data_IF_140846541160
#
_entry.id   IF_140846541160
#
_cell.length_a   1.000
_cell.length_b   1.000
_cell.length_c   1.000
_cell.angle_alpha   90.00
_cell.angle_beta   90.00
_cell.angle_gamma   90.00
#
_symmetry.space_group_name_H-M   'P 1'
#
loop_
_entity.id
_entity.type
_entity.pdbx_description
1 polymer ?
#
# COMPACT_ATOMS: atom_id res chain seq x y z
N UNK A 1 66.03 -63.46 57.36
CA UNK A 1 65.36 -64.26 57.50
C UNK A 1 63.82 -64.23 56.73
N UNK A 2 63.25 -65.10 56.57
CA UNK A 2 61.59 -65.48 56.55
C UNK A 2 60.79 -64.35 56.16
N UNK A 3 59.56 -64.20 55.26
CA UNK A 3 58.69 -64.53 54.25
C UNK A 3 57.74 -63.63 54.03
N UNK A 4 57.12 -63.34 52.36
CA UNK A 4 56.80 -64.90 51.43
C UNK A 4 56.19 -64.25 49.85
N UNK A 5 56.63 -65.01 49.14
CA UNK A 5 55.39 -64.79 47.91
C UNK A 5 54.11 -64.21 48.17
N UNK A 6 53.51 -64.19 46.35
CA UNK A 6 53.63 -64.53 45.37
C UNK A 6 52.40 -63.64 44.45
N UNK A 7 52.98 -63.56 43.06
CA UNK A 7 52.10 -63.33 41.58
C UNK A 7 51.01 -62.03 41.74
N UNK A 8 50.91 -61.16 41.12
CA UNK A 8 50.45 -61.05 39.69
C UNK A 8 49.02 -61.59 39.32
N UNK A 9 47.92 -60.71 39.25
CA UNK A 9 47.43 -60.12 37.58
C UNK A 9 46.18 -59.70 37.94
N UNK A 10 45.89 -58.55 36.81
CA UNK A 10 44.51 -57.97 36.54
C UNK A 10 43.42 -58.65 36.13
N UNK A 11 42.49 -58.50 36.84
CA UNK A 11 40.99 -58.44 35.77
C UNK A 11 40.12 -57.23 35.51
N UNK A 12 39.77 -57.33 34.25
CA UNK A 12 38.28 -56.04 34.13
C UNK A 12 36.66 -55.86 34.19
N UNK A 13 36.44 -55.44 34.97
CA UNK A 13 34.61 -54.85 34.91
C UNK A 13 34.97 -53.44 35.92
N UNK A 14 33.85 -52.46 35.76
CA UNK A 14 32.78 -52.36 35.39
C UNK A 14 31.97 -52.61 35.94
N UNK A 15 30.97 -51.46 35.79
CA UNK A 15 29.42 -50.18 36.89
C UNK A 15 29.90 -49.00 37.23
N UNK A 16 28.87 -48.18 37.10
CA UNK A 16 29.17 -47.03 37.44
C UNK A 16 28.96 -46.46 38.77
N UNK A 17 29.47 -44.70 38.90
CA UNK A 17 29.51 -44.22 39.96
C UNK A 17 28.59 -43.03 39.27
N UNK A 18 27.73 -42.52 40.03
CA UNK A 18 26.66 -41.46 39.87
C UNK A 18 27.02 -40.10 40.16
N UNK A 19 27.13 -39.31 39.35
CA UNK A 19 27.29 -37.83 40.17
C UNK A 19 26.22 -37.47 40.41
N UNK A 20 25.92 -37.07 41.66
CA UNK A 20 24.83 -36.55 42.18
C UNK A 20 24.86 -34.87 42.45
N UNK A 21 24.38 -34.10 40.81
CA UNK A 21 24.47 -32.75 40.73
C UNK A 21 23.40 -31.95 41.70
N UNK A 22 23.66 -31.69 42.62
CA UNK A 22 22.47 -30.75 43.50
C UNK A 22 22.32 -29.48 42.85
N UNK A 23 21.01 -29.43 43.15
CA UNK A 23 20.12 -28.11 42.01
C UNK A 23 19.99 -27.36 43.20
N UNK A 24 20.96 -26.16 42.97
CA UNK A 24 20.92 -24.79 43.89
C UNK A 24 20.08 -24.06 42.96
N UNK A 25 18.67 -23.96 43.10
CA UNK A 25 17.76 -23.11 42.79
C UNK A 25 17.92 -21.43 42.62
N UNK A 26 18.74 -21.34 41.89
CA UNK A 26 18.55 -20.10 41.08
C UNK A 26 17.52 -19.59 40.34
N UNK A 27 16.86 -18.61 40.94
CA UNK A 27 15.51 -17.73 39.95
C UNK A 27 16.32 -17.00 39.21
N UNK A 28 16.99 -17.56 38.20
CA UNK A 28 17.75 -16.91 37.11
C UNK A 28 16.02 -16.81 36.08
N UNK A 29 15.70 -15.52 35.95
CA UNK A 29 14.73 -14.94 34.85
C UNK A 29 15.75 -14.92 33.55
N UNK A 30 15.19 -16.31 32.99
CA UNK A 30 15.88 -16.55 31.80
C UNK A 30 15.27 -17.36 30.76
N UNK A 31 14.59 -16.22 29.85
CA UNK A 31 14.06 -15.93 28.59
C UNK A 31 13.75 -14.43 28.27
N UNK A 32 15.35 -13.79 27.58
CA UNK A 32 15.50 -13.14 27.24
C UNK A 32 14.10 -12.93 25.89
N UNK A 33 13.78 -11.19 25.50
CA UNK A 33 12.83 -10.79 24.70
C UNK A 33 13.19 -11.79 23.44
N UNK A 34 12.16 -12.43 22.68
CA UNK A 34 12.92 -13.06 21.17
C UNK A 34 12.58 -12.00 20.17
N UNK A 35 13.73 -11.68 19.72
CA UNK A 35 14.25 -10.71 18.44
C UNK A 35 13.32 -10.38 18.09
N UNK A 36 12.42 -9.42 18.14
CA UNK A 36 11.32 -8.90 17.16
C UNK A 36 11.62 -8.50 15.24
N UNK A 37 11.34 -9.89 14.79
CA UNK A 37 11.73 -10.15 13.65
C UNK A 37 11.01 -9.07 13.00
N UNK A 38 12.48 -8.35 11.74
CA UNK A 38 12.12 -7.85 11.09
C UNK A 38 11.21 -7.57 10.14
N UNK A 39 9.77 -7.31 10.38
CA UNK A 39 9.05 -7.26 9.28
C UNK A 39 7.40 -8.25 9.44
N UNK A 40 6.63 -7.94 8.84
CA UNK A 40 5.81 -9.23 9.00
C UNK A 40 5.92 -10.49 8.07
N UNK A 41 5.30 -11.43 8.10
CA UNK A 41 5.50 -12.57 7.77
C UNK A 41 4.86 -13.00 6.09
N UNK A 42 5.41 -13.16 5.39
CA UNK A 42 4.20 -13.47 4.02
C UNK A 42 3.14 -14.26 4.73
N UNK A 43 2.18 -13.60 3.66
CA UNK A 43 1.18 -14.51 3.47
C UNK A 43 0.91 -15.37 2.34
N UNK A 44 0.58 -16.54 2.92
CA UNK A 44 0.59 -17.55 1.87
C UNK A 44 -1.57 -17.65 1.50
N UNK A 45 -1.11 -17.70 0.06
CA UNK A 45 -2.43 -17.00 -0.78
C UNK A 45 -2.62 -18.57 -2.12
N UNK A 46 -3.83 -18.05 -2.41
CA UNK A 46 -4.26 -19.08 -3.32
C UNK A 46 -5.97 -18.89 -4.03
N UNK A 47 -5.66 -18.71 -5.58
CA UNK A 47 -7.11 -18.33 -6.07
C UNK A 47 -7.46 -19.61 -6.81
N UNK A 48 -8.42 -19.67 -6.96
CA UNK A 48 -9.38 -20.86 -7.45
C UNK A 48 -10.51 -20.16 -8.60
N UNK A 49 -11.49 -20.68 -9.50
CA UNK A 49 -13.09 -20.36 -10.04
C UNK A 49 -13.59 -21.29 -9.90
N UNK A 50 -14.72 -20.36 -9.13
CA UNK A 50 -16.03 -21.17 -8.98
C UNK A 50 -16.05 -19.98 -6.75
N UNK A 51 -17.03 -20.83 -6.36
CA UNK A 51 -16.95 -20.34 -4.78
C UNK A 51 -17.68 -21.71 -4.26
N UNK A 52 -17.27 -21.43 -2.57
CA UNK A 52 -17.68 -22.70 -1.74
C UNK A 52 -19.22 -23.05 -2.00
N UNK A 53 -19.46 -24.17 -2.13
CA UNK A 53 -20.83 -24.80 -1.97
C UNK A 53 -21.29 -26.01 -0.94
N UNK A 54 -21.78 -26.01 -0.09
CA UNK A 54 -21.83 -26.51 0.96
C UNK A 54 -22.81 -27.75 0.91
N UNK A 55 -23.37 -27.96 -0.30
CA UNK A 55 -24.40 -29.23 -0.95
C UNK A 55 -23.75 -29.44 -2.00
N UNK A 56 -22.86 -29.38 -3.02
CA UNK A 56 -21.96 -30.14 -3.62
C UNK A 56 -21.30 -30.77 -3.22
N UNK A 57 -20.91 -31.93 -4.16
CA UNK A 57 -20.36 -33.24 -3.92
C UNK A 57 -18.76 -33.09 -3.56
N UNK A 58 -18.16 -31.97 -4.44
CA UNK A 58 -17.11 -31.23 -4.20
C UNK A 58 -17.25 -29.66 -3.43
N UNK A 59 -16.68 -29.64 -1.90
CA UNK A 59 -16.85 -27.88 -1.41
C UNK A 59 -16.62 -26.93 -2.07
N UNK A 60 -16.34 -27.36 -3.43
CA UNK A 60 -15.93 -26.02 -4.39
C UNK A 60 -16.68 -26.17 -5.69
N UNK A 61 -17.76 -25.57 -5.88
CA UNK A 61 -18.43 -25.62 -7.14
C UNK A 61 -18.18 -24.49 -8.18
N UNK A 62 -17.57 -24.89 -9.23
CA UNK A 62 -16.99 -24.22 -10.05
C UNK A 62 -18.47 -23.28 -10.86
N UNK A 63 -18.18 -22.04 -11.18
CA UNK A 63 -18.95 -21.06 -11.43
C UNK A 63 -18.39 -20.33 -12.13
N UNK A 64 -19.25 -19.98 -13.58
CA UNK A 64 -18.84 -18.96 -14.62
C UNK A 64 -18.22 -17.64 -13.78
N UNK A 65 -16.96 -17.36 -13.96
CA UNK A 65 -16.53 -15.97 -13.41
C UNK A 65 -16.91 -15.56 -12.32
N UNK A 66 -17.24 -16.47 -11.46
CA UNK A 66 -16.21 -16.01 -9.92
C UNK A 66 -15.23 -16.48 -9.38
N UNK A 67 -14.28 -15.36 -9.06
CA UNK A 67 -13.08 -15.89 -8.59
C UNK A 67 -12.86 -16.33 -7.34
N UNK A 68 -12.88 -17.25 -6.26
CA UNK A 68 -12.67 -17.32 -4.93
C UNK A 68 -10.85 -17.42 -4.68
N UNK A 69 -10.58 -16.36 -4.15
CA UNK A 69 -8.86 -15.96 -3.18
C UNK A 69 -8.85 -16.40 -1.71
N UNK A 70 -8.26 -17.46 -1.30
CA UNK A 70 -7.91 -17.68 0.01
C UNK A 70 -6.44 -17.72 0.35
N UNK A 71 -6.56 -17.13 1.79
CA UNK A 71 -5.25 -17.22 2.45
C UNK A 71 -5.24 -17.79 3.27
N UNK A 72 -4.09 -18.00 3.93
CA UNK A 72 -3.54 -18.52 5.56
C UNK A 72 -2.88 -17.07 6.40
N UNK A 73 -4.04 -17.08 7.44
CA UNK A 73 -3.97 -16.07 8.28
C UNK A 73 -2.82 -16.71 9.52
N UNK A 74 -2.04 -15.27 9.44
CA UNK A 74 -0.71 -15.73 10.61
C UNK A 74 -0.96 -15.67 11.96
N UNK A 75 -0.81 -16.57 12.86
CA UNK A 75 -0.93 -16.31 13.98
C UNK A 75 0.04 -15.26 14.98
N UNK A 76 1.15 -15.68 14.63
CA UNK A 76 2.36 -14.48 14.93
C UNK A 76 1.95 -13.19 14.13
N UNK A 77 1.34 -13.17 13.68
CA UNK A 77 0.87 -11.41 12.76
C UNK A 77 -0.47 -10.71 14.02
N UNK A 78 -1.56 -12.00 13.94
CA UNK A 78 -2.30 -11.61 14.58
C UNK A 78 -2.27 -11.25 15.64
N UNK A 79 -0.97 -11.91 16.67
CA UNK A 79 -1.13 -11.55 18.04
C UNK A 79 0.11 -10.03 18.13
N UNK A 80 0.58 -9.79 17.15
CA UNK A 80 0.95 -8.50 17.92
C UNK A 80 0.12 -7.40 17.89
N UNK A 81 0.49 -6.55 18.82
CA UNK A 81 0.04 -4.93 19.30
C UNK A 81 -0.38 -4.15 17.81
N UNK A 82 0.85 -3.96 16.90
CA UNK A 82 0.84 -2.97 15.66
C UNK A 82 -0.14 -3.88 14.46
N UNK A 83 -1.06 -5.29 14.18
CA UNK A 83 -1.48 -5.66 13.58
C UNK A 83 -3.36 -4.97 13.71
N UNK A 84 -3.35 -4.36 12.90
CA UNK A 84 -4.87 -4.03 12.39
C UNK A 84 -6.22 -4.67 11.46
N UNK A 85 -4.91 -5.20 10.66
CA UNK A 85 -5.90 -5.91 9.82
C UNK A 85 -5.09 -6.73 8.38
N UNK A 86 -6.34 -6.98 7.37
CA UNK A 86 -6.07 -7.67 6.26
C UNK A 86 -6.97 -6.76 5.37
N UNK A 87 -5.97 -6.31 4.32
CA UNK A 87 -6.36 -5.73 2.71
C UNK A 87 -6.27 -6.29 1.49
N UNK A 88 -7.63 -6.64 0.66
CA UNK A 88 -7.32 -7.13 -0.50
C UNK A 88 -7.71 -6.52 -1.36
N UNK A 89 -6.82 -6.33 -2.34
CA UNK A 89 -6.21 -5.68 -3.70
C UNK A 89 -6.47 -6.43 -4.69
N UNK A 90 -6.96 -5.60 -6.28
CA UNK A 90 -7.15 -6.20 -7.24
C UNK A 90 -6.54 -5.54 -8.67
N UNK A 91 -5.77 -5.96 -9.41
CA UNK A 91 -5.61 -5.77 -10.70
C UNK A 91 -6.10 -6.29 -11.86
N UNK A 92 -6.59 -5.79 -13.10
CA UNK A 92 -6.57 -6.86 -14.19
C UNK A 92 -5.50 -6.44 -15.40
N UNK A 93 -5.42 -7.13 -16.20
CA UNK A 93 -4.27 -7.34 -17.32
C UNK A 93 -2.87 -7.29 -16.90
N UNK A 94 -2.61 -6.66 -16.20
CA UNK A 94 -0.93 -6.68 -15.83
C UNK A 94 -0.73 -6.42 -14.05
N UNK A 95 0.11 -7.48 -13.49
CA UNK A 95 0.65 -7.52 -12.18
C UNK A 95 1.02 -5.98 -11.50
N UNK A 96 0.33 -5.00 -12.00
CA UNK A 96 1.07 -3.53 -11.56
C UNK A 96 0.09 -3.24 -10.09
N UNK A 97 1.44 -3.32 -9.01
CA UNK A 97 0.68 -2.52 -7.67
C UNK A 97 0.41 -0.98 -7.40
N UNK A 98 0.68 -0.20 -8.71
CA UNK A 98 0.24 1.03 -8.60
C UNK A 98 -0.84 1.20 -9.54
N UNK A 99 -1.59 0.51 -9.39
CA UNK A 99 -2.99 0.17 -10.44
C UNK A 99 -3.54 -0.94 -9.48
N UNK A 100 -3.39 -1.15 -8.47
CA UNK A 100 -4.03 -2.23 -7.67
C UNK A 100 -5.63 -1.26 -6.77
N UNK A 101 -6.84 -1.75 -6.80
CA UNK A 101 -7.69 -0.92 -6.48
C UNK A 101 -8.05 -2.14 -4.84
N UNK A 102 -8.63 -0.87 -4.34
CA UNK A 102 -8.95 -1.85 -2.68
C UNK A 102 -10.24 -2.65 -2.88
N UNK A 103 -10.34 -3.66 -3.23
CA UNK A 103 -11.54 -4.75 -3.03
C UNK A 103 -12.14 -5.04 -2.04
N UNK A 104 -11.34 -5.06 -0.59
CA UNK A 104 -11.98 -5.68 0.67
C UNK A 104 -10.90 -5.30 1.21
N UNK A 105 -11.71 -4.61 2.92
CA UNK A 105 -10.79 -4.46 4.01
C UNK A 105 -11.40 -5.61 4.91
N UNK A 106 -10.78 -6.35 6.31
CA UNK A 106 -10.92 -6.69 6.88
C UNK A 106 -10.11 -6.17 8.48
N UNK A 107 -10.88 -4.98 9.14
CA UNK A 107 -9.90 -4.38 10.24
C UNK A 107 -10.70 -4.35 11.15
N UNK A 108 -9.90 -4.06 12.39
CA UNK A 108 -9.63 -3.68 13.62
C UNK A 108 -9.74 -2.32 14.23
N UNK A 109 -9.46 -1.46 12.84
CA UNK A 109 -9.25 0.30 13.65
C UNK A 109 -11.18 0.37 14.03
N UNK A 110 -10.97 1.49 14.95
CA UNK A 110 -12.13 2.21 15.16
C UNK A 110 -13.02 2.70 13.85
N UNK A 111 -13.89 2.09 14.10
CA UNK A 111 -15.89 2.48 13.12
C UNK A 111 -15.63 1.08 12.20
N UNK A 112 -14.41 0.38 12.12
CA UNK A 112 -14.46 -0.65 11.37
C UNK A 112 -14.91 -2.46 11.88
N UNK A 113 -14.93 -2.55 13.14
CA UNK A 113 -15.13 -3.61 13.95
C UNK A 113 -15.71 -4.48 12.87
N UNK A 114 -16.97 -3.83 12.26
CA UNK A 114 -18.26 -4.74 11.65
C UNK A 114 -17.67 -5.27 10.78
N UNK A 115 -16.49 -4.90 9.92
CA UNK A 115 -15.45 -5.46 9.09
C UNK A 115 -15.15 -6.75 9.70
N UNK A 116 -14.68 -7.06 10.60
CA UNK A 116 -13.83 -8.36 10.72
C UNK A 116 -15.10 -9.59 11.49
N UNK A 117 -14.71 -10.69 11.46
CA UNK A 117 -15.72 -11.69 11.41
C UNK A 117 -15.29 -12.91 11.66
N UNK A 118 -13.98 -12.71 12.05
CA UNK A 118 -13.42 -13.88 12.21
C UNK A 118 -12.61 -14.16 13.75
N UNK A 119 -12.26 -15.53 13.88
CA UNK A 119 -11.80 -15.17 15.34
C UNK A 119 -10.60 -14.36 15.78
N UNK A 120 -10.53 -14.53 17.34
CA UNK A 120 -9.07 -13.57 17.62
C UNK A 120 -8.10 -14.42 17.91
N UNK A 121 -6.84 -14.46 17.86
CA UNK A 121 -5.46 -14.98 18.35
C UNK A 121 -5.52 -13.79 19.30
N UNK A 122 -5.21 -15.64 20.41
CA UNK A 122 -5.34 -15.23 21.59
C UNK A 122 -3.51 -14.95 22.16
N UNK A 123 -3.26 -14.21 22.58
CA UNK A 123 -1.32 -13.65 22.76
C UNK A 123 -0.93 -14.41 23.28
N UNK A 124 -1.62 -15.04 24.65
CA UNK A 124 -0.82 -16.71 25.32
C UNK A 124 -0.25 -17.45 24.51
N UNK A 125 -1.61 -18.19 23.82
CA UNK A 125 -1.27 -19.83 23.55
C UNK A 125 -0.96 -19.41 21.70
N UNK A 126 -0.86 -18.49 21.35
CA UNK A 126 -1.70 -18.47 19.77
C UNK A 126 -2.83 -19.22 19.08
N UNK A 127 -3.87 -19.36 19.81
CA UNK A 127 -4.52 -20.34 19.41
C UNK A 127 -5.67 -19.29 18.71
N UNK A 128 -6.48 -19.28 17.69
CA UNK A 128 -7.66 -18.67 17.06
C UNK A 128 -8.71 -19.10 18.10
N UNK A 129 -8.98 -18.32 18.64
CA UNK A 129 -10.50 -18.41 20.25
C UNK A 129 -11.70 -17.48 19.38
N UNK A 130 -12.75 -18.11 19.55
CA UNK A 130 -14.23 -16.93 19.58
C UNK A 130 -14.74 -17.25 20.99
N UNK A 131 -14.96 -16.68 22.09
CA UNK A 131 -15.80 -16.15 22.67
C UNK A 131 -15.13 -17.68 24.03
N UNK A 132 -13.75 -17.44 24.01
CA UNK A 132 -12.56 -18.16 24.93
C UNK A 132 -12.61 -20.08 24.29
N UNK A 133 -13.51 -20.62 23.07
CA UNK A 133 -13.17 -21.97 22.99
C UNK A 133 -12.30 -21.48 21.34
N UNK A 134 -11.65 -22.72 21.14
CA UNK A 134 -10.78 -22.79 20.34
C UNK A 134 -11.31 -22.89 19.03
N UNK A 135 -10.99 -22.66 18.26
CA UNK A 135 -11.51 -22.73 16.51
C UNK A 135 -10.52 -22.83 15.46
N UNK A 136 -10.76 -23.57 14.44
CA UNK A 136 -10.04 -23.60 13.41
C UNK A 136 -10.20 -22.97 11.87
N UNK A 137 -10.16 -21.74 12.16
CA UNK A 137 -10.50 -20.85 10.98
C UNK A 137 -9.44 -20.10 10.83
N UNK A 138 -8.43 -20.72 10.42
CA UNK A 138 -7.33 -19.87 10.07
C UNK A 138 -7.40 -19.77 8.40
N UNK A 139 -8.12 -19.97 7.94
CA UNK A 139 -7.90 -19.88 6.39
C UNK A 139 -9.10 -19.22 6.30
N UNK A 140 -9.28 -18.04 5.70
CA UNK A 140 -9.69 -16.89 5.07
C UNK A 140 -10.53 -17.20 3.72
N UNK A 141 -11.75 -17.29 3.24
CA UNK A 141 -12.22 -17.42 2.28
C UNK A 141 -12.91 -15.81 1.93
N UNK A 142 -12.35 -15.42 0.78
CA UNK A 142 -12.82 -14.13 0.13
C UNK A 142 -13.26 -14.24 -1.15
N UNK A 143 -14.84 -14.23 -1.79
CA UNK A 143 -15.37 -14.84 -2.81
C UNK A 143 -15.39 -12.60 -3.43
N UNK A 144 -14.96 -12.71 -4.67
CA UNK A 144 -14.67 -11.33 -5.44
C UNK A 144 -15.96 -11.23 -5.70
N UNK A 145 -17.06 -10.07 -5.25
CA UNK A 145 -17.97 -9.83 -5.82
C UNK A 145 -18.52 -8.97 -7.04
N UNK A 146 -17.40 -8.62 -7.85
CA UNK A 146 -17.27 -7.90 -8.58
C UNK A 146 -17.20 -8.80 -10.21
N UNK A 147 -16.46 -10.34 -9.64
CA UNK A 147 -16.45 -11.20 -10.92
C UNK A 147 -17.40 -11.26 -11.11
N UNK A 148 -18.75 -11.92 -10.63
CA UNK A 148 -19.96 -12.15 -10.99
C UNK A 148 -20.66 -11.36 -12.08
N UNK A 149 -20.60 -9.54 -12.08
CA UNK A 149 -20.97 -9.23 -12.61
C UNK A 149 -22.18 -8.15 -11.61
N UNK A 150 -22.80 -7.60 -12.48
CA UNK A 150 -24.24 -6.69 -11.25
C UNK A 150 -25.16 -7.01 -12.33
N UNK A 151 -26.31 -7.32 -11.12
CA UNK A 151 -28.00 -7.37 -11.32
C UNK A 151 -28.03 -6.17 -11.94
N UNK A 152 -28.83 -5.54 -13.02
CA UNK A 152 -29.33 -4.40 -13.58
C UNK A 152 -30.87 -4.84 -14.24
N UNK A 153 -31.85 -3.64 -13.65
CA UNK A 153 -33.28 -4.04 -14.31
C UNK A 153 -33.21 -3.17 -15.73
N UNK A 154 -33.59 -4.00 -16.71
CA UNK A 154 -33.52 -3.63 -17.86
C UNK A 154 -35.41 -3.39 -18.33
N UNK A 155 -35.76 -2.51 -18.38
CA UNK A 155 -37.41 -2.28 -19.01
C UNK A 155 -37.14 -2.73 -20.77
N UNK A 156 -37.56 -3.49 -21.14
CA UNK A 156 -38.60 -3.55 -22.46
C UNK A 156 -38.53 -2.39 -23.30
N UNK A 157 -39.24 -1.47 -22.71
CA UNK A 157 -40.23 0.07 -22.90
C UNK A 157 -39.97 0.76 -21.77
N UNK A 158 -39.46 1.80 -22.04
CA UNK A 158 -39.08 3.24 -20.87
C UNK A 158 -40.06 4.17 -21.51
N UNK A 159 -40.25 5.25 -20.18
CA UNK A 159 -41.08 6.57 -20.56
C UNK A 159 -40.23 7.72 -20.99
N UNK A 160 -40.24 8.82 -21.21
CA UNK A 160 -38.88 10.17 -21.54
C UNK A 160 -38.00 10.25 -20.09
N UNK A 161 -38.39 9.48 -19.33
CA UNK A 161 -37.23 9.51 -18.09
C UNK A 161 -36.46 8.42 -17.34
N UNK A 162 -37.22 7.49 -18.30
CA UNK A 162 -36.01 6.04 -18.21
C UNK A 162 -37.08 4.69 -17.26
N UNK A 163 -38.19 5.47 -16.71
CA UNK A 163 -39.00 4.13 -15.82
C UNK A 163 -39.47 3.17 -17.11
N UNK A 164 -39.95 1.93 -16.53
CA UNK A 164 -40.20 1.35 -16.88
C UNK A 164 -41.91 1.44 -17.13
N UNK A 165 -42.45 1.23 -18.71
CA UNK A 165 -43.63 1.65 -18.39
C UNK A 165 -45.06 0.65 -17.83
N UNK A 166 -44.69 -0.84 -17.63
CA UNK A 166 -45.89 -1.58 -16.97
C UNK A 166 -45.08 -2.34 -15.74
N UNK A 167 -46.33 -3.17 -14.84
CA UNK A 167 -45.50 -4.18 -14.12
C UNK A 167 -45.75 -5.59 -15.03
N UNK A 168 -44.08 -5.73 -15.19
CA UNK A 168 -44.13 -7.35 -16.15
C UNK A 168 -43.29 -6.98 -17.53
N UNK A 169 -43.07 -5.79 -18.16
CA UNK A 169 -42.01 -5.46 -18.89
C UNK A 169 -40.70 -5.02 -18.42
N UNK A 170 -40.29 -5.65 -16.86
CA UNK A 170 -38.85 -5.56 -16.24
C UNK A 170 -38.10 -6.48 -16.49
N UNK A 171 -36.80 -6.99 -17.14
CA UNK A 171 -36.39 -8.12 -16.54
C UNK A 171 -35.22 -7.82 -15.46
N UNK A 172 -34.55 -8.44 -14.65
CA UNK A 172 -33.52 -8.35 -13.86
C UNK A 172 -32.31 -9.09 -14.63
N UNK A 173 -31.39 -8.60 -15.47
CA UNK A 173 -30.44 -9.28 -15.92
C UNK A 173 -28.80 -8.91 -15.22
N UNK A 174 -28.26 -10.01 -15.29
CA UNK A 174 -27.07 -10.11 -15.07
C UNK A 174 -25.84 -9.03 -15.93
N UNK A 175 -25.81 -7.71 -15.64
CA UNK A 175 -24.78 -7.02 -16.31
C UNK A 175 -23.30 -7.49 -16.05
N UNK A 176 -22.39 -8.45 -16.83
CA UNK A 176 -21.25 -8.42 -16.93
C UNK A 176 -20.49 -7.12 -15.95
N UNK A 177 -19.15 -7.40 -15.88
CA UNK A 177 -19.01 -5.66 -15.36
C UNK A 177 -18.53 -5.45 -16.66
N UNK A 178 -17.53 -3.73 -17.23
CA UNK A 178 -17.24 -3.35 -18.33
C UNK A 178 -16.09 -3.99 -18.48
N UNK A 179 -16.03 -5.08 -19.16
CA UNK A 179 -14.31 -5.60 -19.71
C UNK A 179 -14.81 -7.24 -19.82
N UNK A 180 -14.58 -7.86 -20.93
CA UNK A 180 -14.08 -9.10 -20.97
C UNK A 180 -14.04 -9.85 -20.01
N UNK A 181 -14.88 -10.78 -19.14
CA UNK A 181 -14.48 -11.85 -18.15
C UNK A 181 -13.62 -12.87 -18.25
N UNK A 182 -14.21 -13.13 -20.11
CA UNK A 182 -13.47 -14.55 -20.80
C UNK A 182 -11.87 -13.52 -20.93
N UNK A 183 -10.85 -13.59 -20.56
CA UNK A 183 -9.30 -13.85 -20.99
C UNK A 183 -8.63 -13.01 -20.53
N UNK A 184 -9.00 -11.74 -19.49
CA UNK A 184 -7.83 -11.19 -18.74
C UNK A 184 -7.33 -11.87 -17.58
N UNK A 185 -5.72 -11.39 -16.86
CA UNK A 185 -5.10 -12.34 -16.00
C UNK A 185 -5.95 -11.20 -15.10
N UNK A 186 -5.99 -11.52 -13.88
CA UNK A 186 -6.35 -10.89 -12.70
C UNK A 186 -5.73 -11.41 -11.90
N UNK A 187 -4.67 -10.09 -10.90
CA UNK A 187 -3.78 -9.99 -10.30
C UNK A 187 -4.38 -9.68 -9.03
N UNK A 188 -4.21 -10.60 -7.60
CA UNK A 188 -4.62 -10.29 -6.08
C UNK A 188 -3.77 -10.24 -5.22
N UNK A 189 -2.96 -8.88 -4.20
CA UNK A 189 -2.44 -8.50 -3.72
C UNK A 189 -3.43 -8.62 -2.11
N UNK A 190 -2.69 -9.00 -1.08
CA UNK A 190 -2.82 -9.01 0.21
C UNK A 190 -2.07 -8.50 1.10
N UNK A 191 -2.23 -7.62 1.75
CA UNK A 191 -1.25 -6.98 2.65
C UNK A 191 -2.06 -6.98 3.90
N UNK A 192 -1.26 -6.96 5.38
CA UNK A 192 -1.70 -6.53 6.52
C UNK A 192 -1.94 -4.70 6.61
N UNK A 193 -2.49 -4.78 7.31
CA UNK A 193 -3.20 -3.29 7.86
C UNK A 193 -2.49 -3.18 9.09
N UNK A 194 -2.10 -2.28 9.17
CA UNK A 194 -1.73 -1.44 10.93
C UNK A 194 -2.86 -0.89 11.76
N UNK A 195 -2.71 -1.84 13.08
CA UNK A 195 -3.08 -1.20 13.97
C UNK A 195 -3.31 0.28 14.08
N UNK A 196 -4.18 1.55 13.99
CA UNK A 196 -4.06 2.76 14.18
C UNK A 196 -3.91 2.72 15.89
N UNK A 197 -3.06 2.87 16.35
CA UNK A 197 -3.47 3.21 18.12
C UNK A 197 -2.87 4.54 18.40
N UNK A 198 -3.74 5.55 16.98
CA UNK A 198 -2.81 7.14 17.68
C UNK A 198 -4.52 7.14 18.08
N UNK A 199 -4.45 8.35 18.70
CA UNK A 199 -6.08 9.18 19.46
C UNK A 199 -6.41 9.71 18.24
N UNK A 200 -5.44 10.22 17.36
CA UNK A 200 -5.62 11.28 16.39
C UNK A 200 -6.35 10.80 14.95
N UNK A 201 -6.47 9.55 14.91
CA UNK A 201 -7.29 9.03 14.12
C UNK A 201 -5.88 8.67 12.50
N UNK A 202 -4.66 9.19 13.15
CA UNK A 202 -3.29 8.83 12.24
C UNK A 202 -3.23 7.73 11.83
N UNK A 203 -3.44 6.85 10.70
CA UNK A 203 -2.97 5.72 9.71
C UNK A 203 -1.22 5.46 9.77
N UNK A 204 -0.72 4.73 10.92
CA UNK A 204 0.44 4.74 10.84
C UNK A 204 0.97 3.63 10.04
N UNK A 205 0.03 3.01 8.88
CA UNK A 205 0.74 2.27 7.78
C UNK A 205 0.86 3.50 6.51
N UNK A 206 0.67 4.90 6.96
CA UNK A 206 0.43 5.75 5.66
C UNK A 206 1.89 6.50 6.69
N UNK A 207 2.73 6.69 7.30
CA UNK A 207 3.90 7.00 8.18
C UNK A 207 4.90 6.94 7.39
N UNK A 208 5.46 8.07 6.88
CA UNK A 208 6.92 7.51 5.68
C UNK A 208 7.81 8.30 6.36
N UNK A 209 8.63 7.39 6.67
CA UNK A 209 9.97 8.08 6.79
C UNK A 209 10.02 9.67 6.34
N UNK A 210 10.39 10.69 7.12
CA UNK A 210 10.90 12.16 6.31
C UNK A 210 12.13 12.08 6.47
N UNK A 211 12.37 12.92 5.77
CA UNK A 211 13.35 14.39 4.92
C UNK A 211 13.65 14.31 6.55
N UNK A 212 15.05 14.61 7.49
CA UNK A 212 15.33 14.91 8.26
C UNK A 212 16.04 16.45 7.61
N UNK A 213 14.98 17.26 7.33
CA UNK A 213 15.28 18.57 6.99
C UNK A 213 16.06 19.28 7.44
N UNK A 214 16.39 19.68 9.20
CA UNK A 214 17.32 20.15 9.28
C UNK A 214 18.73 19.86 9.33
N UNK A 215 19.20 18.48 9.18
CA UNK A 215 19.97 18.18 9.44
C UNK A 215 20.52 17.02 8.52
N UNK A 216 20.24 16.88 7.17
CA UNK A 216 20.75 15.81 5.92
C UNK A 216 20.83 13.80 6.44
N UNK A 217 19.95 13.81 7.61
CA UNK A 217 20.09 12.10 7.87
C UNK A 217 20.86 12.54 8.95
N UNK A 218 21.51 13.01 9.49
CA UNK A 218 22.57 12.84 11.03
C UNK A 218 21.83 12.18 12.14
N UNK A 219 20.26 12.57 11.88
CA UNK A 219 19.40 12.32 13.18
C UNK A 219 18.72 10.99 13.65
N UNK A 220 18.57 10.60 12.12
CA UNK A 220 18.57 9.14 11.42
C UNK A 220 19.22 8.11 11.67
N UNK A 221 19.29 7.44 13.26
CA UNK A 221 20.59 6.37 13.78
C UNK A 221 19.34 5.15 13.29
N UNK A 222 18.29 4.68 13.25
CA UNK A 222 17.31 4.35 12.89
C UNK A 222 16.28 4.28 11.69
N UNK A 223 16.29 3.76 10.35
CA UNK A 223 15.07 3.94 9.92
C UNK A 223 14.11 3.15 10.09
N UNK A 224 12.90 4.17 10.53
CA UNK A 224 11.31 3.76 10.84
C UNK A 224 11.49 3.79 12.17
N UNK A 225 12.34 4.35 12.98
CA UNK A 225 12.01 4.99 14.65
C UNK A 225 11.64 6.38 14.33
N UNK A 226 10.49 6.94 15.39
CA UNK A 226 9.53 8.29 15.61
C UNK A 226 10.38 9.09 16.43
N UNK A 227 11.20 8.21 17.20
CA UNK A 227 11.93 9.16 18.12
C UNK A 227 13.01 9.78 17.58
N UNK A 228 13.95 9.45 16.31
CA UNK A 228 15.47 9.47 15.70
C UNK A 228 14.82 10.27 14.65
N UNK A 229 13.74 9.81 13.35
CA UNK A 229 13.40 10.36 12.29
C UNK A 229 12.07 10.96 12.39
N UNK A 230 11.86 12.32 12.18
CA UNK A 230 10.46 13.13 11.78
C UNK A 230 9.85 12.12 11.03
N UNK A 231 8.54 11.55 11.51
CA UNK A 231 7.39 10.97 10.42
C UNK A 231 6.41 11.94 9.93
N UNK A 232 6.74 11.36 8.71
CA UNK A 232 5.37 12.15 8.18
C UNK A 232 4.09 11.43 7.63
N UNK A 233 2.88 11.53 7.90
CA UNK A 233 1.58 11.07 7.69
C UNK A 233 1.19 11.49 6.57
N UNK A 234 1.54 10.63 5.71
CA UNK A 234 0.66 11.57 3.91
C UNK A 234 -0.54 11.60 3.73
N UNK A 235 -1.44 11.31 4.50
CA UNK A 235 -2.72 11.40 4.66
C UNK A 235 -3.12 13.08 5.86
N UNK A 236 -2.25 13.55 6.72
CA UNK A 236 -2.57 14.31 7.24
C UNK A 236 -1.98 15.74 6.98
N UNK A 237 -2.94 16.13 5.75
CA UNK A 237 -3.01 17.55 4.87
C UNK A 237 -2.44 18.50 5.83
N UNK A 238 -3.21 19.09 7.15
CA UNK A 238 -2.81 20.34 7.77
C UNK A 238 -1.33 20.14 8.35
N UNK A 239 -0.61 18.65 9.00
CA UNK A 239 0.86 19.06 9.50
C UNK A 239 1.76 18.59 8.22
N UNK A 240 1.08 18.34 6.88
CA UNK A 240 1.87 18.83 5.34
C UNK A 240 2.09 20.08 4.97
N UNK A 241 0.88 20.91 5.42
CA UNK A 241 0.52 22.35 5.03
C UNK A 241 1.41 23.16 5.64
N UNK A 242 1.23 23.21 7.16
CA UNK A 242 1.60 24.15 8.08
C UNK A 242 3.41 22.80 8.55
N UNK A 243 4.34 22.91 7.70
CA UNK A 243 5.66 22.76 8.68
C UNK A 243 6.16 23.72 9.57
N UNK A 244 6.76 23.17 10.68
CA UNK A 244 7.49 24.09 11.49
C UNK A 244 8.34 25.09 10.64
N UNK A 245 8.62 26.32 11.05
CA UNK A 245 9.23 27.36 10.84
C UNK A 245 10.72 26.49 10.15
N UNK A 246 10.88 27.02 8.68
CA UNK A 246 12.02 26.72 7.73
C UNK A 246 11.67 24.70 7.41
N UNK A 247 10.75 24.36 8.13
CA UNK A 247 10.85 23.31 7.12
C UNK A 247 10.15 23.09 6.06
N UNK A 248 10.57 22.34 4.64
CA UNK A 248 9.86 22.60 3.53
C UNK A 248 8.68 21.83 3.47
N UNK A 249 7.20 22.24 3.00
CA UNK A 249 5.91 22.03 2.75
C UNK A 249 6.20 20.49 1.85
N UNK A 250 6.05 19.20 2.59
CA UNK A 250 6.05 18.12 1.66
C UNK A 250 4.19 17.90 0.88
N UNK A 251 4.70 18.05 -0.36
CA UNK A 251 3.69 17.64 -1.29
C UNK A 251 3.49 15.73 -1.44
N UNK A 252 2.51 15.39 -1.03
CA UNK A 252 2.79 14.11 -1.16
C UNK A 252 2.81 13.34 -3.15
N UNK A 253 3.89 13.59 -3.80
CA UNK A 253 5.14 12.74 -5.08
C UNK A 253 5.39 11.63 -5.18
N UNK A 254 5.39 11.29 -6.00
CA UNK A 254 5.94 10.08 -6.15
C UNK A 254 7.92 10.03 -6.12
N UNK A 255 8.04 11.28 -6.08
CA UNK A 255 9.39 11.87 -5.94
C UNK A 255 10.11 11.50 -7.45
N UNK A 256 11.35 11.70 -7.28
CA UNK A 256 11.72 12.36 -9.17
C UNK A 256 11.60 11.02 -9.71
N UNK A 257 11.59 10.97 -10.99
CA UNK A 257 11.06 9.95 -12.04
C UNK A 257 12.81 10.17 -13.01
N UNK A 258 13.25 9.22 -13.27
CA UNK A 258 14.49 9.23 -14.42
C UNK A 258 13.94 9.81 -15.35
N UNK A 259 12.58 8.69 -15.82
CA UNK A 259 12.38 8.68 -17.34
C UNK A 259 11.26 10.10 -17.69
N UNK A 260 12.28 11.07 -18.63
CA UNK A 260 12.06 11.90 -19.35
C UNK A 260 10.43 11.55 -19.97
N UNK A 261 10.25 10.68 -21.00
CA UNK A 261 8.87 10.32 -21.96
C UNK A 261 7.82 10.50 -20.80
N UNK A 262 7.86 10.32 -19.84
CA UNK A 262 6.40 10.39 -18.35
C UNK A 262 6.43 11.58 -18.00
N UNK A 263 7.01 12.98 -18.44
CA UNK A 263 7.03 13.96 -17.89
C UNK A 263 5.60 14.54 -18.75
N UNK A 264 5.03 15.55 -17.86
CA UNK A 264 3.91 15.71 -18.45
C UNK A 264 3.06 17.19 -17.75
N UNK A 265 2.25 18.31 -18.93
CA UNK A 265 1.80 18.89 -18.15
C UNK A 265 1.05 18.94 -17.33
N UNK A 266 0.24 19.37 -16.27
CA UNK A 266 -1.20 19.36 -15.57
C UNK A 266 -1.57 20.44 -14.60
N UNK A 267 -3.00 20.93 -15.37
CA UNK A 267 -3.69 20.53 -16.24
C UNK A 267 -3.25 20.68 -17.76
N UNK A 268 -3.76 20.25 -18.62
CA UNK A 268 -3.56 20.20 -20.51
C UNK A 268 -4.76 19.83 -21.16
N UNK A 269 -5.59 20.16 -21.66
CA UNK A 269 -5.35 21.43 -21.64
C UNK A 269 -5.53 22.73 -20.30
N UNK A 270 -5.09 23.44 -19.98
CA UNK A 270 -5.47 24.66 -18.98
C UNK A 270 -6.59 25.18 -19.32
N UNK A 271 -7.76 25.40 -18.48
CA UNK A 271 -8.65 26.24 -18.84
C UNK A 271 -9.14 27.65 -17.46
N UNK A 272 -8.56 28.72 -18.30
CA UNK A 272 -8.59 30.06 -16.46
C UNK A 272 -9.74 29.41 -15.63
N UNK A 273 -9.55 29.59 -14.65
CA UNK A 273 -10.63 29.29 -13.72
C UNK A 273 -10.83 27.50 -13.08
N UNK A 274 -9.38 27.24 -13.07
CA UNK A 274 -9.37 25.77 -12.67
C UNK A 274 -10.15 25.75 -11.22
N UNK A 275 -10.86 24.67 -10.51
CA UNK A 275 -11.32 24.39 -9.37
C UNK A 275 -10.57 24.78 -8.13
N UNK A 276 -9.10 24.94 -8.36
CA UNK A 276 -8.11 25.19 -7.38
C UNK A 276 -7.52 26.19 -7.61
N UNK A 277 -7.32 27.05 -8.69
CA UNK A 277 -6.99 28.69 -9.00
C UNK A 277 -7.49 29.55 -7.83
N UNK A 278 -6.54 30.53 -7.12
CA UNK A 278 -6.89 31.89 -6.57
C UNK A 278 -7.40 32.46 -7.22
N UNK A 279 -8.40 33.61 -7.10
CA UNK A 279 -9.05 34.96 -7.75
C UNK A 279 -7.41 35.39 -8.09
N UNK A 280 -7.55 35.29 -9.81
CA UNK A 280 -6.57 36.15 -10.38
C UNK A 280 -5.28 35.56 -10.65
N UNK A 281 -4.83 34.58 -9.87
CA UNK A 281 -3.76 33.58 -10.22
C UNK A 281 -4.16 32.54 -11.40
N UNK A 282 -3.15 31.78 -11.85
CA UNK A 282 -3.35 30.51 -12.65
C UNK A 282 -2.15 29.89 -12.91
N UNK A 283 -2.24 28.40 -12.47
CA UNK A 283 -1.08 27.60 -12.38
C UNK A 283 -0.80 26.49 -13.22
N UNK A 284 0.36 25.73 -13.79
CA UNK A 284 0.35 24.86 -14.69
C UNK A 284 1.76 24.03 -13.91
N UNK A 285 1.36 22.83 -13.22
CA UNK A 285 2.61 21.91 -13.20
C UNK A 285 2.91 21.08 -14.28
N UNK A 286 4.49 20.65 -14.15
CA UNK A 286 4.93 20.22 -15.10
C UNK A 286 5.39 18.91 -14.12
N UNK A 287 4.96 17.68 -13.81
CA UNK A 287 4.88 16.59 -13.87
C UNK A 287 6.19 15.07 -13.86
N UNK A 288 6.54 14.62 -12.91
CA UNK A 288 7.34 12.93 -13.68
C UNK A 288 8.66 13.99 -13.67
N UNK A 289 9.29 14.95 -13.34
CA UNK A 289 10.60 15.21 -13.60
C UNK A 289 11.45 14.52 -12.83
N UNK A 290 12.73 14.34 -13.40
CA UNK A 290 14.19 14.12 -12.35
C UNK A 290 14.15 15.33 -12.15
N UNK A 291 15.34 14.10 -11.00
CA UNK A 291 15.89 15.40 -9.43
C UNK A 291 16.56 16.67 -9.73
N UNK A 292 17.04 16.49 -10.76
CA UNK A 292 17.53 18.24 -11.56
C UNK A 292 17.36 18.14 -12.96
N UNK A 293 16.58 18.99 -13.29
CA UNK A 293 16.36 19.40 -14.66
C UNK A 293 15.81 20.80 -15.14
N UNK A 294 16.24 21.26 -16.12
CA UNK A 294 15.47 22.53 -16.89
C UNK A 294 14.41 22.59 -17.87
N UNK A 295 13.28 23.41 -17.64
CA UNK A 295 12.38 23.52 -18.04
C UNK A 295 12.34 24.55 -18.84
N UNK A 296 11.99 24.53 -20.40
CA UNK A 296 12.10 25.60 -21.57
C UNK A 296 10.98 26.00 -21.91
N UNK A 297 10.13 26.92 -22.41
CA UNK A 297 8.91 27.11 -22.72
C UNK A 297 9.05 27.92 -23.48
N UNK A 298 8.19 27.58 -24.55
CA UNK A 298 8.07 28.40 -25.67
C UNK A 298 6.49 28.60 -26.69
N UNK A 299 6.56 29.37 -27.53
CA UNK A 299 5.61 30.02 -27.85
C UNK A 299 5.93 28.70 -29.17
N UNK A 300 4.66 28.89 -30.19
CA UNK A 300 4.91 28.21 -31.61
C UNK A 300 5.76 28.40 -32.63
N UNK A 301 6.07 29.66 -32.47
CA UNK A 301 7.02 30.64 -33.43
C UNK A 301 8.55 30.53 -32.95
N UNK A 302 8.47 29.88 -31.74
CA UNK A 302 10.00 29.48 -31.14
C UNK A 302 10.86 29.91 -30.33
N UNK A 303 9.43 31.43 -29.96
CA UNK A 303 10.06 32.32 -28.82
C UNK A 303 9.94 31.84 -27.48
N UNK A 304 11.22 32.50 -26.73
CA UNK A 304 11.51 32.04 -25.12
C UNK A 304 10.45 32.48 -24.30
N UNK A 305 9.39 31.79 -23.68
CA UNK A 305 8.66 32.59 -23.03
C UNK A 305 9.24 32.39 -20.96
N UNK A 306 9.77 31.65 -20.81
CA UNK A 306 10.36 30.88 -19.39
C UNK A 306 11.24 30.07 -19.32
N UNK A 307 12.17 30.31 -18.25
CA UNK A 307 12.86 29.58 -18.16
C UNK A 307 12.64 28.41 -16.32
N UNK A 308 12.34 27.53 -16.28
CA UNK A 308 12.19 26.82 -15.35
C UNK A 308 13.23 26.02 -14.44
N UNK A 309 13.76 26.05 -13.42
CA UNK A 309 14.99 25.06 -13.42
C UNK A 309 14.38 24.28 -11.89
N UNK A 310 14.38 22.75 -11.83
CA UNK A 310 13.89 21.95 -10.84
C UNK A 310 15.42 21.13 -10.45
N UNK A 311 15.72 21.62 -9.10
CA UNK A 311 16.71 21.03 -8.81
C UNK A 311 16.04 20.57 -7.06
N UNK A 312 15.47 19.59 -6.87
CA UNK A 312 14.82 18.73 -5.79
C UNK A 312 14.96 17.30 -5.81
N UNK A 313 15.38 16.43 -4.54
CA UNK A 313 15.59 15.19 -4.46
C UNK A 313 14.13 14.48 -4.15
N UNK A 314 13.36 15.31 -3.69
CA UNK A 314 12.05 14.83 -2.97
C UNK A 314 10.92 14.93 -4.16
N UNK A 315 10.51 15.92 -4.70
CA UNK A 315 9.34 16.48 -5.60
C UNK A 315 10.11 16.46 -6.92
N UNK A 316 8.70 15.66 -7.59
CA UNK A 316 9.03 15.26 -9.10
C UNK A 316 8.14 16.57 -10.04
N UNK A 317 7.90 17.43 -9.29
CA UNK A 317 7.56 18.71 -10.20
C UNK A 317 8.06 19.63 -10.23
N UNK A 318 7.53 20.56 -10.89
CA UNK A 318 7.58 22.33 -10.91
C UNK A 318 6.97 23.27 -11.55
N UNK A 319 6.36 24.15 -10.66
CA UNK A 319 5.24 25.06 -10.90
C UNK A 319 5.26 26.35 -12.22
N UNK A 320 4.42 26.44 -12.79
CA UNK A 320 4.61 27.79 -13.48
C UNK A 320 3.15 28.48 -13.68
N UNK A 321 3.43 29.97 -13.29
CA UNK A 321 2.52 31.07 -12.64
C UNK A 321 1.99 31.05 -14.14
N UNK A 322 2.03 30.87 -14.97
CA UNK A 322 1.61 31.11 -16.39
C UNK A 322 1.70 32.73 -17.19
N UNK A 323 3.20 32.73 -16.68
CA UNK A 323 3.66 34.37 -16.76
C UNK A 323 4.66 34.17 -17.87
N UNK A 324 5.84 35.17 -18.75
CA UNK A 324 6.81 35.18 -19.36
C UNK A 324 7.37 35.87 -18.83
N UNK A 325 8.52 36.13 -19.19
CA UNK A 325 10.32 36.45 -18.25
C UNK A 325 10.10 37.87 -18.17
N UNK A 326 8.90 38.80 -18.69
CA UNK A 326 8.68 40.23 -18.05
C UNK A 326 7.50 40.13 -17.37
N UNK A 327 7.12 39.28 -16.99
CA UNK A 327 5.74 38.98 -15.85
C UNK A 327 4.59 39.14 -16.42
N UNK A 328 4.45 39.13 -17.14
CA UNK A 328 3.40 39.25 -18.03
C UNK A 328 2.56 37.68 -17.93
N UNK A 329 0.76 38.28 -17.99
CA UNK A 329 0.36 36.44 -18.54
C UNK A 329 0.10 36.13 -19.86
N UNK A 330 0.36 35.03 -20.05
CA UNK A 330 0.64 34.61 -21.26
C UNK A 330 -1.07 34.44 -22.00
N UNK A 331 -0.95 34.50 -23.45
CA UNK A 331 -2.19 34.67 -24.17
C UNK A 331 -2.80 32.51 -24.30
N UNK A 332 -3.80 33.17 -24.51
CA UNK A 332 -4.79 31.50 -25.29
C UNK A 332 -3.76 31.03 -26.60
N UNK A 333 -3.56 29.81 -26.38
CA UNK A 333 -2.41 29.07 -27.30
C UNK A 333 -1.89 28.26 -27.14
N UNK A 334 -1.40 27.39 -28.34
CA UNK A 334 -0.23 26.45 -27.69
C UNK A 334 1.02 26.61 -27.64
N UNK A 335 1.40 25.91 -26.68
CA UNK A 335 3.25 26.22 -26.00
C UNK A 335 3.68 25.16 -26.52
N UNK A 336 5.36 25.27 -26.33
CA UNK A 336 6.11 23.79 -26.69
C UNK A 336 6.91 23.79 -25.07
N UNK A 337 6.95 22.51 -24.92
CA UNK A 337 8.21 22.79 -23.77
C UNK A 337 9.43 21.82 -24.05
N UNK A 338 10.46 21.89 -23.28
CA UNK A 338 11.50 21.19 -23.37
C UNK A 338 11.53 21.35 -22.06
N UNK A 339 12.20 20.00 -21.56
CA UNK A 339 13.02 19.35 -20.24
C UNK A 339 14.52 18.67 -20.47
N UNK A 340 15.06 19.19 -20.19
CA UNK A 340 16.68 18.74 -20.41
C UNK A 340 17.26 18.19 -19.18
N UNK A 341 17.72 17.48 -19.08
CA UNK A 341 17.60 16.53 -17.77
C UNK A 341 20.06 16.08 -17.97
N UNK A 342 20.99 16.15 -17.75
CA UNK A 342 22.13 15.58 -18.31
C UNK A 342 22.60 15.65 -19.57
N UNK A 343 22.63 14.64 -19.96
CA UNK A 343 22.74 14.92 -21.60
C UNK A 343 21.55 14.23 -22.37
N UNK A 344 20.34 13.94 -21.66
CA UNK A 344 18.87 14.12 -22.40
C UNK A 344 17.87 15.03 -21.94
N UNK A 345 17.02 14.93 -23.61
CA UNK A 345 16.04 16.44 -23.35
C UNK A 345 14.62 15.56 -24.01
N UNK A 346 13.58 15.95 -23.80
CA UNK A 346 12.60 15.51 -24.09
C UNK A 346 11.42 16.87 -24.49
N UNK A 347 10.94 17.11 -25.28
CA UNK A 347 9.85 17.72 -26.14
C UNK A 347 8.43 17.43 -26.11
N UNK A 348 7.41 18.29 -25.60
CA UNK A 348 6.07 17.73 -25.79
C UNK A 348 5.11 19.26 -25.85
N UNK A 349 4.06 19.50 -25.84
CA UNK A 349 3.03 20.19 -25.97
C UNK A 349 1.84 20.55 -25.28
N UNK A 350 1.68 21.75 -25.06
CA UNK A 350 0.38 21.88 -23.87
C UNK A 350 -0.49 23.21 -24.75
N UNK A 351 -1.72 23.04 -24.30
CA UNK A 351 -2.74 24.23 -24.26
C UNK A 351 -2.95 24.97 -23.59
N UNK A 352 -3.21 26.35 -23.51
CA UNK A 352 -3.32 27.28 -22.89
C UNK A 352 -5.06 27.82 -23.24
N UNK A 353 -6.22 27.86 -22.39
CA UNK A 353 -7.33 28.80 -22.64
C UNK A 353 -7.44 29.46 -21.40
N UNK A 354 -7.56 30.71 -21.75
CA UNK A 354 -8.04 31.91 -20.97
C UNK A 354 -9.50 32.32 -21.71
#
# INVERSE_FOLDING_TARGET
>A
MTRSTLRLRLPVAGVALALALAFTAGAGAGSTAGAQVTGFPRIPLWSYPGAYCATCPDTIAERPRTVTVRFLRSRVAEARADFGGYRIYRVTGAPDTARMVLVRRFSLNPNSEFTWYFSRVDRNDLQFKKNGVVVHDSVVTFVDPDSAGSYVKVCRFVDNVGRCLSRGDSIMVLQPPPGPHDGFRTYYAITYEALNTSEDGNYADLDVPGRDVFDNYARCGTPGDSSTCPIVNLNHKALNLTPPPGAPTLEPTRGPQPDLERVRVVPNPYRAAEAWDRPGEGEVHFVNLPSSATIKIFTVAGDLVAELRHQDTVRDFARWDLRNGDGQQVTSGIYLYRVESGTFAFQDRFIVIR
#
